data_IF_960075603542
#
_entry.id   IF_960075603542
#
_cell.length_a   1.000
_cell.length_b   1.000
_cell.length_c   1.000
_cell.angle_alpha   90.00
_cell.angle_beta   90.00
_cell.angle_gamma   90.00
#
_symmetry.space_group_name_H-M   'P 1'
#
loop_
_entity.id
_entity.type
_entity.pdbx_description
1 polymer ?
#
# COMPACT_ATOMS: atom_id res chain seq x y z
N UNK A 1 10.97 -18.40 -8.94
CA UNK A 1 11.41 -17.36 -8.45
C UNK A 1 12.69 -16.70 -9.21
N UNK A 2 12.33 -15.23 -9.79
CA UNK A 2 13.18 -14.42 -10.75
C UNK A 2 13.90 -14.19 -10.05
N UNK A 3 15.83 -13.72 -10.84
CA UNK A 3 16.50 -13.54 -9.91
C UNK A 3 16.36 -12.49 -9.30
N UNK A 4 15.86 -11.56 -9.89
CA UNK A 4 14.85 -10.35 -9.49
C UNK A 4 14.44 -10.00 -8.21
N UNK A 5 13.42 -11.20 -8.05
CA UNK A 5 12.75 -11.23 -6.75
C UNK A 5 13.73 -11.52 -5.74
N UNK A 6 14.26 -11.93 -5.57
CA UNK A 6 15.12 -12.57 -4.76
C UNK A 6 16.20 -11.45 -4.32
N UNK A 7 16.98 -10.60 -5.50
CA UNK A 7 17.35 -9.89 -5.05
C UNK A 7 17.19 -8.69 -4.22
N UNK A 8 15.89 -8.13 -5.12
CA UNK A 8 14.90 -7.50 -4.05
C UNK A 8 14.54 -7.76 -2.91
N UNK A 9 13.94 -9.28 -2.52
CA UNK A 9 13.84 -9.44 -1.07
C UNK A 9 15.40 -9.59 -0.32
N UNK A 10 16.47 -9.98 -0.38
CA UNK A 10 17.58 -9.53 0.31
C UNK A 10 17.87 -8.46 0.74
N UNK A 11 17.82 -7.44 -0.07
CA UNK A 11 17.95 -6.00 -0.09
C UNK A 11 16.99 -5.29 0.95
N UNK A 12 15.86 -6.14 0.77
CA UNK A 12 14.84 -5.50 1.87
C UNK A 12 15.21 -6.37 3.37
N UNK A 13 15.55 -7.29 3.43
CA UNK A 13 16.78 -8.03 4.28
C UNK A 13 17.39 -7.13 5.46
N UNK A 14 18.05 -6.90 4.73
CA UNK A 14 19.68 -6.17 5.12
C UNK A 14 20.19 -5.70 3.96
N UNK A 15 20.21 -4.32 3.64
CA UNK A 15 20.73 -3.68 2.31
C UNK A 15 22.44 -3.73 2.40
N UNK A 16 22.77 -3.46 3.69
CA UNK A 16 24.45 -4.13 3.75
C UNK A 16 25.10 -5.51 3.61
N UNK A 17 24.52 -5.92 4.12
CA UNK A 17 24.44 -7.17 3.99
C UNK A 17 24.32 -7.94 2.03
N UNK A 18 23.54 -7.56 1.41
CA UNK A 18 22.97 -7.48 0.87
C UNK A 18 23.98 -7.25 -0.51
N UNK A 19 24.51 -5.88 -0.41
CA UNK A 19 25.96 -5.33 -1.58
C UNK A 19 27.08 -6.15 -0.99
N UNK A 20 27.70 -6.48 0.16
CA UNK A 20 28.68 -7.38 0.32
C UNK A 20 28.37 -8.41 -0.70
N UNK A 21 27.38 -9.16 -0.22
CA UNK A 21 27.50 -10.65 -1.48
C UNK A 21 27.50 -10.58 -2.50
N UNK A 22 27.46 -9.14 -3.26
CA UNK A 22 27.49 -8.69 -5.10
C UNK A 22 26.49 -8.23 -5.40
N UNK A 23 25.26 -8.21 -4.79
CA UNK A 23 23.97 -8.09 -5.88
C UNK A 23 24.02 -6.34 -5.97
N UNK A 24 23.58 -6.21 -6.50
CA UNK A 24 23.95 -4.75 -7.35
C UNK A 24 22.19 -4.20 -6.89
N UNK A 25 22.49 -3.49 -5.85
CA UNK A 25 21.70 -2.81 -4.77
C UNK A 25 20.85 -1.58 -5.78
N UNK A 26 21.58 -1.14 -6.67
CA UNK A 26 21.11 0.16 -7.62
C UNK A 26 20.44 -0.21 -8.58
N UNK A 27 20.88 -1.46 -9.35
CA UNK A 27 20.10 -2.16 -10.42
C UNK A 27 18.97 -2.65 -10.37
N UNK A 28 18.50 -3.48 -8.84
CA UNK A 28 17.54 -4.04 -8.52
C UNK A 28 16.49 -3.07 -7.95
N UNK A 29 16.56 -1.96 -7.57
CA UNK A 29 16.16 -0.63 -6.91
C UNK A 29 15.69 -0.39 -8.31
N UNK A 30 16.32 0.04 -9.24
CA UNK A 30 15.81 0.87 -10.77
C UNK A 30 15.16 -0.14 -11.27
N UNK A 31 14.83 -1.50 -11.14
CA UNK A 31 14.10 -2.46 -11.88
C UNK A 31 13.19 -2.55 -11.40
N UNK A 32 12.68 -2.28 -9.98
CA UNK A 32 11.70 -2.25 -9.46
C UNK A 32 10.96 -1.14 -9.04
N UNK A 33 11.63 -0.19 -9.30
CA UNK A 33 11.17 1.35 -9.68
C UNK A 33 9.96 1.23 -11.15
N UNK A 34 11.03 0.67 -11.81
CA UNK A 34 10.04 0.72 -13.37
C UNK A 34 9.22 0.01 -13.52
N UNK A 35 9.54 -1.59 -12.96
CA UNK A 35 8.39 -2.20 -13.24
C UNK A 35 6.73 -1.53 -12.15
N UNK A 36 7.09 -1.31 -10.94
CA UNK A 36 6.05 -0.23 -10.57
C UNK A 36 5.43 0.37 -11.32
N UNK A 37 6.21 1.61 -11.72
CA UNK A 37 5.62 2.42 -12.69
C UNK A 37 4.71 2.34 -13.80
N UNK A 38 5.40 0.85 -14.15
CA UNK A 38 4.78 0.26 -15.44
C UNK A 38 3.21 -0.26 -14.98
N UNK A 39 2.63 -0.73 -13.46
CA UNK A 39 1.72 -1.32 -13.08
C UNK A 39 0.73 0.47 -13.03
N UNK A 40 1.64 1.34 -12.39
CA UNK A 40 0.60 2.41 -12.05
C UNK A 40 0.39 3.27 -13.62
N UNK A 41 1.05 2.63 -14.54
CA UNK A 41 0.56 3.57 -16.01
C UNK A 41 -0.38 2.62 -16.79
N UNK A 42 -0.45 1.39 -16.49
CA UNK A 42 -1.56 0.39 -16.51
C UNK A 42 -2.96 0.96 -16.01
N UNK A 43 -3.12 1.14 -14.32
CA UNK A 43 -3.97 0.97 -13.83
C UNK A 43 -4.49 2.57 -14.05
N UNK A 44 -3.99 3.44 -14.20
CA UNK A 44 -4.18 4.82 -15.03
C UNK A 44 -4.66 4.97 -16.04
N UNK A 45 -4.47 4.21 -17.14
CA UNK A 45 -5.10 3.72 -18.07
C UNK A 45 -6.22 4.02 -18.18
N UNK A 46 -6.37 2.48 -17.68
CA UNK A 46 -7.85 1.33 -17.15
C UNK A 46 -8.30 2.55 -16.44
N UNK A 47 -8.42 2.99 -15.40
CA UNK A 47 -9.02 4.15 -14.65
C UNK A 47 -9.73 5.27 -16.04
N UNK A 48 -8.91 5.81 -16.65
CA UNK A 48 -9.15 6.88 -17.34
C UNK A 48 -10.40 6.00 -18.71
N UNK A 49 -10.52 4.96 -18.89
CA UNK A 49 -10.93 4.47 -20.10
C UNK A 49 -12.40 4.29 -19.44
N UNK A 50 -12.59 3.54 -18.00
CA UNK A 50 -13.66 3.59 -17.75
C UNK A 50 -14.32 4.74 -17.02
N UNK A 51 -13.92 6.02 -16.74
CA UNK A 51 -14.12 7.18 -16.15
C UNK A 51 -14.89 8.20 -17.22
N UNK A 52 -13.69 7.54 -18.33
CA UNK A 52 -14.66 8.04 -19.54
C UNK A 52 -14.37 9.51 -20.13
N UNK A 53 -13.35 10.21 -19.02
CA UNK A 53 -13.31 11.79 -18.44
C UNK A 53 -12.15 12.14 -17.41
N UNK A 54 -11.30 12.52 -18.31
CA UNK A 54 -10.25 13.10 -16.87
C UNK A 54 -10.88 14.97 -16.42
N UNK A 55 -10.99 14.27 -14.84
CA UNK A 55 -11.03 15.39 -13.93
C UNK A 55 -9.76 16.05 -13.53
N UNK A 56 -9.41 17.04 -13.61
CA UNK A 56 -8.34 17.31 -13.17
C UNK A 56 -8.14 17.62 -11.77
N UNK A 57 -7.41 16.39 -11.20
CA UNK A 57 -7.71 16.94 -9.71
C UNK A 57 -5.79 17.83 -9.34
N UNK A 58 -6.65 18.54 -8.51
CA UNK A 58 -5.61 19.57 -8.39
C UNK A 58 -5.56 19.91 -6.44
N UNK A 59 -4.76 20.44 -6.08
CA UNK A 59 -4.50 20.48 -4.70
C UNK A 59 -5.07 19.67 -3.81
N UNK A 60 -5.26 19.61 -2.47
CA UNK A 60 -5.53 18.69 -1.64
C UNK A 60 -6.15 17.50 -1.98
N UNK A 61 -7.32 17.28 -3.25
CA UNK A 61 -7.88 16.03 -3.90
C UNK A 61 -6.92 15.19 -4.57
N UNK A 62 -5.57 15.49 -4.95
CA UNK A 62 -4.47 14.83 -5.49
C UNK A 62 -4.03 14.00 -3.99
N UNK A 63 -4.16 14.32 -3.23
CA UNK A 63 -3.43 13.94 -2.00
C UNK A 63 -4.33 12.70 -1.32
N UNK A 64 -5.80 12.65 -1.35
CA UNK A 64 -6.79 12.01 -0.93
C UNK A 64 -6.71 10.68 -1.62
N UNK A 65 -6.25 10.87 -3.62
CA UNK A 65 -5.87 9.91 -3.57
C UNK A 65 -4.94 8.81 -3.65
N UNK A 66 -3.67 9.34 -2.67
CA UNK A 66 -2.66 8.80 -2.06
C UNK A 66 -3.00 7.82 -0.68
N UNK A 67 -4.11 8.33 -0.17
CA UNK A 67 -4.33 7.74 1.59
C UNK A 67 -5.02 6.32 1.64
N UNK A 68 -5.99 6.56 0.17
CA UNK A 68 -6.47 4.46 0.00
C UNK A 68 -5.22 3.83 -0.01
N UNK A 69 -4.46 3.69 -1.06
CA UNK A 69 -3.06 2.74 -1.36
C UNK A 69 -2.09 2.92 0.12
N UNK A 70 -1.64 3.98 0.61
CA UNK A 70 -1.68 3.76 1.65
C UNK A 70 -1.64 3.07 2.62
N UNK A 71 -3.18 3.52 3.21
CA UNK A 71 -3.57 2.79 4.17
C UNK A 71 -3.85 1.04 3.67
N UNK A 72 -3.92 1.05 2.63
CA UNK A 72 -3.74 -0.85 2.37
C UNK A 72 -2.41 -1.17 2.71
N UNK A 73 -1.16 -0.77 2.40
CA UNK A 73 0.01 -0.70 2.75
C UNK A 73 0.48 -0.90 4.20
N UNK A 74 -0.51 0.14 4.68
CA UNK A 74 -0.14 -0.12 6.40
C UNK A 74 -1.00 -0.93 6.84
N UNK A 75 -1.95 -1.46 6.88
CA UNK A 75 -2.95 -2.71 7.00
C UNK A 75 -1.87 -3.89 6.14
N UNK A 76 -1.81 -3.60 5.32
CA UNK A 76 -0.89 -5.26 4.59
C UNK A 76 0.74 -5.50 5.71
N UNK A 77 1.37 -4.21 5.92
CA UNK A 77 2.07 -4.59 6.89
C UNK A 77 1.64 -4.82 8.37
N UNK A 78 0.97 -4.51 8.71
CA UNK A 78 0.02 -5.31 10.14
C UNK A 78 -0.27 -6.16 10.21
N UNK A 79 -0.67 -6.91 9.29
CA UNK A 79 -1.02 -8.31 8.54
C UNK A 79 -0.02 -9.24 7.95
N UNK A 80 1.58 -8.68 8.04
CA UNK A 80 2.31 -9.12 7.41
C UNK A 80 2.83 -10.96 8.36
N UNK A 81 2.63 -11.04 9.51
CA UNK A 81 3.09 -12.03 10.24
C UNK A 81 1.98 -13.34 9.90
N UNK A 82 1.22 -12.72 9.26
CA UNK A 82 -0.15 -14.06 9.04
C UNK A 82 -0.17 -14.04 7.44
N UNK A 83 0.18 -13.03 6.94
CA UNK A 83 -0.29 -13.31 5.15
C UNK A 83 0.88 -12.78 4.72
N UNK A 84 1.35 -13.44 3.48
CA UNK A 84 2.17 -12.47 2.80
C UNK A 84 1.95 -11.08 2.29
N UNK A 85 3.30 -10.24 2.37
CA UNK A 85 2.79 -8.79 1.83
C UNK A 85 1.63 -8.48 1.10
N UNK A 86 2.06 -9.25 -0.15
CA UNK A 86 1.04 -9.26 -1.26
C UNK A 86 -0.46 -9.61 -1.09
N UNK A 87 -0.25 -11.01 -0.35
CA UNK A 87 -1.99 -11.27 -0.13
C UNK A 87 -2.60 -10.18 1.00
N UNK A 88 -1.64 -9.66 1.67
CA UNK A 88 -1.92 -8.87 2.58
C UNK A 88 -2.39 -7.37 2.23
N UNK A 89 -1.59 -6.98 1.21
CA UNK A 89 -2.05 -5.22 0.34
C UNK A 89 -3.39 -5.92 -0.34
N UNK A 90 -3.51 -7.32 -0.84
CA UNK A 90 -4.82 -7.19 -1.78
C UNK A 90 -5.82 -7.21 -0.47
N UNK A 91 -5.82 -8.02 0.50
CA UNK A 91 -6.87 -8.31 0.76
C UNK A 91 -7.03 -6.52 2.00
N UNK A 92 -5.97 -5.74 2.49
CA UNK A 92 -6.58 -4.95 2.81
C UNK A 92 -7.18 -3.62 1.81
N UNK A 93 -7.08 -3.45 0.59
CA UNK A 93 -7.51 -3.27 -0.52
C UNK A 93 -9.32 -2.93 -0.67
N UNK A 94 -9.08 -4.64 -0.66
CA UNK A 94 -10.81 -5.16 -0.65
C UNK A 94 -11.58 -4.41 0.57
N UNK A 95 -10.52 -4.69 2.10
CA UNK A 95 -11.47 -4.12 3.12
C UNK A 95 -11.64 -2.91 3.29
N UNK A 96 -10.55 -1.69 2.51
CA UNK A 96 -10.81 -0.46 2.59
C UNK A 96 -11.71 -0.13 1.68
N UNK A 97 -11.95 -0.70 0.03
CA UNK A 97 -13.26 -0.52 -0.48
C UNK A 97 -14.14 -0.82 0.26
N UNK A 98 -14.23 -2.01 0.57
CA UNK A 98 -16.04 -2.92 1.30
C UNK A 98 -16.16 -1.40 2.90
N UNK A 99 -15.11 -0.88 3.17
CA UNK A 99 -15.37 0.02 4.12
C UNK A 99 -16.11 1.12 3.47
N UNK A 100 -15.73 1.71 2.73
CA UNK A 100 -15.99 3.24 1.94
C UNK A 100 -17.12 2.91 1.33
N UNK A 101 -17.30 1.63 0.99
CA UNK A 101 -19.00 0.99 0.28
C UNK A 101 -20.60 1.20 1.33
N UNK A 102 -19.54 0.76 2.06
CA UNK A 102 -20.62 0.74 4.14
C UNK A 102 -20.39 2.28 4.07
N UNK A 103 -19.67 2.99 4.13
CA UNK A 103 -19.73 4.31 4.90
C UNK A 103 -20.54 5.00 3.95
N UNK A 104 -20.46 4.86 2.42
CA UNK A 104 -21.41 5.64 1.17
C UNK A 104 -22.90 4.88 2.05
N UNK A 105 -23.40 3.84 1.88
CA UNK A 105 -24.09 3.37 1.72
C UNK A 105 -24.95 3.81 3.77
N UNK A 106 -24.49 4.64 4.15
CA UNK A 106 -24.91 4.69 5.27
C UNK A 106 -24.88 6.37 5.48
N UNK A 107 -25.09 7.01 3.87
CA UNK A 107 -25.11 8.37 3.68
C UNK A 107 -23.84 9.44 4.42
N UNK A 108 -22.81 8.69 4.65
CA UNK A 108 -21.68 9.25 4.83
C UNK A 108 -21.23 10.30 3.65
N UNK A 109 -20.98 11.61 3.41
CA UNK A 109 -20.85 12.16 2.39
C UNK A 109 -19.43 11.91 2.13
N UNK A 110 -19.41 11.69 0.21
CA UNK A 110 -17.71 11.03 -0.18
C UNK A 110 -16.84 12.35 0.33
N UNK A 111 -15.62 12.46 0.38
CA UNK A 111 -14.77 13.45 1.07
C UNK A 111 -14.02 13.02 2.06
N UNK A 112 -13.64 14.65 3.23
CA UNK A 112 -13.27 14.44 4.24
C UNK A 112 -13.38 13.74 5.20
N UNK A 113 -14.78 13.23 5.54
CA UNK A 113 -15.39 12.94 6.08
C UNK A 113 -15.09 11.21 6.27
N UNK A 114 -14.87 10.78 5.25
CA UNK A 114 -14.56 9.24 5.09
C UNK A 114 -12.73 8.95 5.21
N UNK A 115 -12.09 10.08 4.61
CA UNK A 115 -10.50 10.28 4.88
C UNK A 115 -10.52 10.17 6.29
N UNK A 116 -11.18 11.07 7.11
CA UNK A 116 -11.00 11.35 8.35
C UNK A 116 -10.92 10.06 9.42
N UNK A 117 -12.30 8.96 8.89
CA UNK A 117 -12.76 7.50 9.71
C UNK A 117 -11.86 6.56 9.23
N UNK A 118 -11.21 6.74 7.98
CA UNK A 118 -10.06 6.19 7.52
C UNK A 118 -9.23 6.31 8.18
N UNK A 119 -8.34 7.25 7.82
CA UNK A 119 -7.23 7.91 8.95
C UNK A 119 -7.28 7.04 10.65
N UNK A 120 -8.47 7.27 11.28
CA UNK A 120 -8.41 7.00 12.72
C UNK A 120 -8.58 5.64 12.37
N UNK A 121 -9.21 4.88 11.08
CA UNK A 121 -8.90 3.20 11.50
C UNK A 121 -7.67 2.43 11.15
N UNK A 122 -6.93 3.22 10.54
CA UNK A 122 -5.73 3.40 10.43
C UNK A 122 -4.97 2.64 11.52
N UNK A 123 -4.94 3.83 12.39
CA UNK A 123 -4.09 4.77 13.37
C UNK A 123 -4.11 3.47 14.65
N UNK A 124 -5.74 3.30 14.74
CA UNK A 124 -6.34 2.03 15.28
C UNK A 124 -5.55 0.65 15.79
N UNK A 125 -6.19 0.37 13.99
CA UNK A 125 -4.84 -0.98 13.47
C UNK A 125 -3.79 -1.05 13.98
N UNK A 126 -2.92 0.31 13.51
CA UNK A 126 -1.44 0.39 13.55
C UNK A 126 -1.53 0.40 15.13
N UNK A 127 -2.11 1.02 16.13
CA UNK A 127 -2.11 0.59 17.56
C UNK A 127 -2.09 -0.74 18.19
N UNK A 128 -2.91 -1.35 17.70
CA UNK A 128 -3.21 -2.85 18.26
C UNK A 128 -1.46 -3.66 17.58
N UNK A 129 -1.88 -3.56 16.43
CA UNK A 129 -0.04 -4.51 15.78
C UNK A 129 0.38 -3.80 16.18
N UNK A 130 1.03 -3.02 16.68
CA UNK A 130 2.15 -2.34 18.12
C UNK A 130 1.67 -3.13 18.89
N UNK A 131 0.98 -3.15 20.05
CA UNK A 131 0.43 -3.50 21.11
C UNK A 131 1.06 -5.05 21.58
N UNK A 132 0.77 -5.37 20.30
CA UNK A 132 1.00 -7.40 20.19
C UNK A 132 2.29 -7.38 20.13
N UNK A 133 3.40 -6.62 19.63
CA UNK A 133 4.60 -6.78 19.29
C UNK A 133 5.43 -6.96 20.51
N UNK A 134 5.25 -5.59 21.01
CA UNK A 134 5.67 -5.52 22.59
C UNK A 134 5.38 -6.69 23.64
N UNK A 135 4.59 -7.32 23.72
CA UNK A 135 4.09 -8.67 24.14
C UNK A 135 5.60 -9.88 24.19
N UNK A 136 5.51 -10.05 23.19
CA UNK A 136 6.63 -11.00 22.81
C UNK A 136 8.09 -11.15 23.57
N UNK A 137 8.46 -9.49 23.77
CA UNK A 137 9.58 -9.22 24.37
C UNK A 137 9.67 -9.48 25.98
N UNK A 138 9.71 -10.47 26.28
CA UNK A 138 9.95 -10.88 27.74
C UNK A 138 10.34 -12.07 28.26
#
# INVERSE_FOLDING_TARGET
YTSIGLNIRAISSNADISGKMGVDIYKSLVMAVVVGGMFVGISGAINISYAGKILPVTGLSSVSMIFQPLAALLLAGAMSKIFNVITGATIGMVMIAALFNFLTLLGVPSGTWQEIILGLSVILIAAISQKNERGVVK
#
